data_IF_120199401450
#
_entry.id   IF_120199401450
#
_cell.length_a   1.000
_cell.length_b   1.000
_cell.length_c   1.000
_cell.angle_alpha   90.00
_cell.angle_beta   90.00
_cell.angle_gamma   90.00
#
_symmetry.space_group_name_H-M   'P 1'
#
loop_
_entity.id
_entity.type
_entity.pdbx_description
1 polymer ?
#
# COMPACT_ATOMS: atom_id res chain seq x y z
N UNK A 1 -15.70 -6.03 -22.47
CA UNK A 1 -14.95 -4.43 -21.59
C UNK A 1 -13.84 -5.03 -20.57
N UNK A 2 -14.64 -5.62 -19.87
CA UNK A 2 -13.79 -6.32 -18.57
C UNK A 2 -12.52 -6.59 -18.72
N UNK A 3 -12.13 -7.08 -19.70
CA UNK A 3 -10.51 -7.63 -19.66
C UNK A 3 -9.65 -6.70 -19.70
N UNK A 4 -9.86 -5.35 -20.53
CA UNK A 4 -8.77 -4.51 -20.22
C UNK A 4 -8.52 -4.09 -18.77
N UNK A 5 -9.65 -3.83 -17.71
CA UNK A 5 -9.57 -3.20 -16.56
C UNK A 5 -8.41 -4.25 -15.83
N UNK A 6 -8.86 -5.46 -16.11
CA UNK A 6 -8.03 -6.73 -15.59
C UNK A 6 -6.81 -6.89 -15.45
N UNK A 7 -6.22 -6.79 -16.93
CA UNK A 7 -5.15 -6.74 -17.56
C UNK A 7 -4.34 -5.40 -16.73
N UNK A 8 -4.93 -4.09 -16.99
CA UNK A 8 -4.45 -2.94 -16.37
C UNK A 8 -4.14 -2.85 -14.71
N UNK A 9 -5.26 -3.74 -14.56
CA UNK A 9 -5.04 -4.12 -12.48
C UNK A 9 -3.65 -5.41 -12.90
N UNK A 10 -3.28 -6.05 -13.29
CA UNK A 10 -2.58 -7.27 -13.21
C UNK A 10 -0.61 -6.52 -13.46
N UNK A 11 -0.72 -5.35 -14.84
CA UNK A 11 0.34 -4.84 -14.70
C UNK A 11 0.42 -3.83 -14.00
N UNK A 12 -0.47 -3.42 -13.72
CA UNK A 12 0.09 -2.20 -12.19
C UNK A 12 0.69 -3.25 -10.86
N UNK A 13 0.05 -4.36 -10.50
CA UNK A 13 0.99 -4.80 -9.43
C UNK A 13 2.12 -6.02 -9.51
N UNK A 14 2.19 -5.82 -11.24
CA UNK A 14 3.23 -6.28 -11.18
C UNK A 14 4.74 -5.73 -11.42
N UNK A 15 4.06 -4.37 -11.57
CA UNK A 15 5.02 -3.16 -11.88
C UNK A 15 5.51 -2.71 -9.93
N UNK A 16 4.29 -2.82 -9.29
CA UNK A 16 4.55 -2.26 -7.71
C UNK A 16 5.40 -3.50 -7.23
N UNK A 17 5.65 -4.54 -7.64
CA UNK A 17 6.40 -5.59 -7.30
C UNK A 17 7.92 -5.72 -8.02
N UNK A 18 8.20 -5.12 -8.85
CA UNK A 18 9.71 -4.56 -9.00
C UNK A 18 9.77 -3.52 -8.67
N UNK A 19 8.94 -2.52 -8.15
CA UNK A 19 9.47 -0.70 -7.80
C UNK A 19 10.09 -1.61 -5.91
N UNK A 20 9.32 -2.15 -5.31
CA UNK A 20 9.44 -3.18 -4.27
C UNK A 20 10.86 -3.60 -3.88
N UNK A 21 10.97 -4.40 -5.59
CA UNK A 21 12.39 -4.72 -5.43
C UNK A 21 13.38 -3.85 -4.73
N UNK A 22 13.36 -3.04 -6.12
CA UNK A 22 14.08 -2.36 -6.17
C UNK A 22 14.53 -1.08 -5.04
N UNK A 23 13.36 -0.64 -4.36
CA UNK A 23 13.47 -0.04 -3.27
C UNK A 23 14.00 -0.69 -2.16
N UNK A 24 13.86 -1.95 -2.14
CA UNK A 24 14.21 -2.97 -0.98
C UNK A 24 16.21 -3.20 -1.28
N UNK A 25 16.20 -3.01 -2.11
CA UNK A 25 17.79 -3.44 -2.74
C UNK A 25 18.66 -1.95 -2.53
N UNK A 26 18.32 -1.14 -2.56
CA UNK A 26 18.54 0.42 -1.90
C UNK A 26 19.43 0.07 -1.03
N UNK A 27 20.45 0.93 -0.62
CA UNK A 27 21.55 0.74 0.60
C UNK A 27 20.87 1.98 1.69
N UNK A 28 20.34 1.23 3.18
CA UNK A 28 19.82 1.72 4.15
C UNK A 28 20.56 2.83 5.07
N UNK A 29 22.08 2.90 4.66
CA UNK A 29 23.05 3.81 5.59
C UNK A 29 23.28 3.38 6.25
N UNK A 30 24.38 4.04 7.70
CA UNK A 30 24.53 2.96 8.51
C UNK A 30 24.67 3.66 10.10
N UNK A 31 25.03 2.84 10.77
CA UNK A 31 25.15 3.34 12.41
C UNK A 31 23.53 4.20 12.70
N UNK A 32 23.71 5.02 12.93
CA UNK A 32 22.28 6.03 13.64
C UNK A 32 21.51 6.36 12.41
N UNK A 33 21.48 6.05 11.50
CA UNK A 33 20.88 5.89 10.33
C UNK A 33 19.88 4.83 10.61
N UNK A 34 20.08 3.88 10.80
CA UNK A 34 19.56 2.55 11.01
C UNK A 34 18.99 2.46 11.92
N UNK A 35 19.37 2.81 13.19
CA UNK A 35 18.81 3.09 14.76
C UNK A 35 17.56 3.75 14.43
N UNK A 36 17.46 5.28 13.95
CA UNK A 36 16.18 6.22 13.72
C UNK A 36 15.49 5.57 12.89
N UNK A 37 16.09 4.88 11.85
CA UNK A 37 14.56 4.00 10.73
C UNK A 37 13.82 2.71 11.88
N UNK A 38 14.92 2.66 12.48
CA UNK A 38 13.78 1.23 13.17
C UNK A 38 12.81 2.13 13.80
N UNK A 39 13.56 2.73 15.11
CA UNK A 39 11.87 3.66 15.57
C UNK A 39 11.17 3.63 14.75
N UNK A 40 11.15 4.74 13.35
CA UNK A 40 10.13 4.98 12.63
C UNK A 40 9.49 3.57 12.56
N UNK A 41 10.20 2.91 11.96
CA UNK A 41 9.21 1.19 11.37
C UNK A 41 8.37 1.31 12.71
N UNK A 42 8.90 0.71 14.22
CA UNK A 42 8.34 0.59 15.05
C UNK A 42 6.90 1.51 15.60
N UNK A 43 7.02 2.39 15.35
CA UNK A 43 6.21 3.77 15.57
C UNK A 43 5.20 3.33 14.04
N UNK A 44 5.40 3.27 12.99
CA UNK A 44 4.28 3.05 12.02
C UNK A 44 3.53 1.63 12.34
N UNK A 45 3.85 0.57 12.88
CA UNK A 45 3.63 -0.63 13.04
C UNK A 45 2.61 -0.38 14.20
N UNK A 46 3.25 0.11 15.42
CA UNK A 46 2.03 0.78 16.37
C UNK A 46 1.06 1.28 16.23
N UNK A 47 0.86 2.45 15.09
CA UNK A 47 -0.06 3.18 14.43
C UNK A 47 -1.02 2.49 13.58
N UNK A 48 -0.63 1.53 12.73
CA UNK A 48 -1.32 0.56 11.78
C UNK A 48 -2.01 -0.34 12.48
N UNK A 49 -1.41 -0.87 13.73
CA UNK A 49 -2.27 -1.97 14.48
C UNK A 49 -3.47 -1.66 15.35
N UNK A 50 -3.38 -0.11 15.55
CA UNK A 50 -4.02 0.63 16.12
C UNK A 50 -5.55 0.83 15.28
N UNK A 51 -4.71 1.71 14.35
CA UNK A 51 -5.88 1.84 13.00
C UNK A 51 -6.39 1.36 12.87
N UNK A 52 -5.86 -0.08 11.92
CA UNK A 52 -6.61 -1.35 11.71
C UNK A 52 -7.52 -2.18 12.58
N UNK A 53 -7.43 -1.89 14.13
CA UNK A 53 -8.45 -2.39 14.57
C UNK A 53 -9.55 -1.18 15.07
N UNK A 54 -9.76 0.06 14.98
CA UNK A 54 -10.68 0.95 14.58
C UNK A 54 -11.11 0.65 12.89
N UNK A 55 -10.56 0.48 12.39
CA UNK A 55 -11.02 0.67 10.82
C UNK A 55 -11.89 -0.74 10.69
N UNK A 56 -11.34 -1.59 11.22
CA UNK A 56 -11.94 -3.06 11.17
C UNK A 56 -13.50 -2.96 11.75
N UNK A 57 -13.38 -2.65 12.74
CA UNK A 57 -14.82 -2.38 14.06
C UNK A 57 -15.62 -1.61 13.09
N UNK A 58 -14.95 -0.36 12.35
CA UNK A 58 -15.81 0.38 11.38
C UNK A 58 -16.95 -0.50 10.27
N UNK A 59 -15.59 -0.82 9.56
CA UNK A 59 -16.09 -1.37 8.86
C UNK A 59 -17.18 -3.21 8.84
N UNK A 60 -16.99 -3.87 9.95
CA UNK A 60 -17.69 -5.01 10.37
C UNK A 60 -19.24 -3.99 10.61
N UNK A 61 -19.44 -3.27 11.26
CA UNK A 61 -20.87 -1.91 11.34
C UNK A 61 -21.50 -2.03 9.94
N UNK A 62 -20.61 -1.05 9.06
CA UNK A 62 -20.63 -0.53 7.82
C UNK A 62 -21.66 -2.07 6.48
N UNK A 63 -20.62 -3.37 6.94
CA UNK A 63 -20.84 -4.39 6.12
C UNK A 63 -22.19 -4.62 6.69
N UNK A 64 -22.84 -4.91 8.36
CA UNK A 64 -24.30 -5.54 8.53
C UNK A 64 -25.47 -4.32 8.14
N UNK A 65 -24.88 -3.07 8.32
CA UNK A 65 -25.56 -1.32 7.36
C UNK A 65 -26.03 -1.87 6.11
N UNK A 66 -24.92 -2.49 5.33
CA UNK A 66 -25.18 -2.77 3.89
C UNK A 66 -25.66 -3.96 3.51
N UNK A 67 -25.63 -4.80 4.39
CA UNK A 67 -25.99 -6.69 3.91
C UNK A 67 -27.81 -5.86 4.58
N UNK A 68 -28.33 -5.54 5.51
CA UNK A 68 -29.80 -4.84 5.49
C UNK A 68 -29.90 -4.04 4.58
N UNK A 69 -30.00 -2.87 4.19
CA UNK A 69 -30.01 -1.92 3.52
C UNK A 69 -29.94 -2.18 1.86
N UNK A 70 -29.00 -3.02 1.59
CA UNK A 70 -28.39 -2.92 0.15
C UNK A 70 -28.47 -4.56 -0.43
N UNK A 71 -28.59 -5.42 0.70
CA UNK A 71 -28.29 -6.78 0.36
C UNK A 71 -26.69 -7.24 0.66
N UNK A 72 -26.72 -8.94 0.72
CA UNK A 72 -25.29 -9.28 0.63
C UNK A 72 -24.53 -9.34 -0.97
N UNK A 73 -24.86 -8.58 -1.98
CA UNK A 73 -23.80 -8.56 -3.19
C UNK A 73 -23.44 -7.15 -2.63
N UNK A 74 -24.11 -5.83 -2.42
CA UNK A 74 -23.33 -5.14 -1.82
C UNK A 74 -22.52 -4.82 -0.93
N UNK A 75 -22.67 -5.95 0.61
CA UNK A 75 -22.14 -5.87 1.63
C UNK A 75 -20.84 -6.85 1.25
N UNK A 76 -20.68 -7.48 -0.04
CA UNK A 76 -19.45 -8.75 -0.12
C UNK A 76 -18.74 -7.81 -1.26
N UNK A 77 -19.33 -6.52 -1.82
CA UNK A 77 -18.61 -5.80 -2.62
C UNK A 77 -17.52 -4.67 -1.57
N UNK A 78 -18.06 -4.23 -0.70
CA UNK A 78 -17.60 -3.46 -0.10
C UNK A 78 -16.88 -3.94 0.78
N UNK A 79 -16.78 -5.19 1.29
CA UNK A 79 -15.67 -5.81 2.21
C UNK A 79 -15.47 -6.36 1.43
N UNK A 80 -14.95 -6.29 -0.25
CA UNK A 80 -13.89 -6.46 -1.05
C UNK A 80 -12.93 -5.91 -1.19
N UNK A 81 -13.62 -4.36 -1.66
CA UNK A 81 -13.17 -3.30 -1.66
C UNK A 81 -11.86 -2.78 -0.31
N UNK A 82 -12.94 -3.16 1.13
CA UNK A 82 -11.97 -2.71 2.41
C UNK A 82 -10.80 -3.63 2.74
N UNK A 83 -10.87 -4.51 2.40
CA UNK A 83 -10.19 -5.20 2.48
C UNK A 83 -8.32 -5.04 1.47
N UNK A 84 -8.99 -5.08 0.03
CA UNK A 84 -8.13 -4.45 -0.95
C UNK A 84 -7.13 -3.26 -0.83
N UNK A 85 -8.17 -2.47 -0.40
CA UNK A 85 -7.83 -0.78 0.67
C UNK A 85 -6.85 -1.14 1.48
N UNK A 86 -7.37 -1.98 2.60
CA UNK A 86 -6.43 -2.77 3.50
C UNK A 86 -5.09 -2.86 3.17
N UNK A 87 -4.89 -3.80 2.38
CA UNK A 87 -3.92 -4.54 2.21
C UNK A 87 -2.60 -3.59 1.30
N UNK A 88 -3.54 -2.35 0.36
CA UNK A 88 -2.17 -1.46 -0.19
C UNK A 88 -2.08 -0.68 0.52
N UNK A 89 -2.60 0.15 1.89
CA UNK A 89 -2.25 0.98 3.01
C UNK A 89 -1.38 0.34 3.62
N UNK A 90 -1.60 -0.78 3.92
CA UNK A 90 -0.84 -1.50 4.84
C UNK A 90 0.71 -2.00 4.18
N UNK A 91 0.65 -2.52 3.08
CA UNK A 91 1.66 -2.32 2.10
C UNK A 91 2.49 -1.37 1.45
N UNK A 92 1.89 -0.26 1.60
CA UNK A 92 2.07 0.85 1.33
C UNK A 92 3.43 1.82 2.19
N UNK A 93 2.30 1.98 3.12
CA UNK A 93 3.25 2.10 4.81
C UNK A 93 4.87 1.91 4.63
N UNK A 94 4.30 0.29 5.02
CA UNK A 94 5.72 -0.83 5.07
C UNK A 94 7.02 -0.60 4.52
N UNK A 95 6.72 0.22 3.10
CA UNK A 95 7.20 -0.02 1.92
C UNK A 95 7.95 1.38 2.10
N UNK A 96 6.91 2.78 2.73
CA UNK A 96 7.24 4.00 2.45
C UNK A 96 8.01 4.11 3.92
N UNK A 97 7.99 3.22 4.79
CA UNK A 97 9.05 3.56 6.21
C UNK A 97 10.35 3.12 5.34
N UNK A 98 10.41 1.92 5.07
CA UNK A 98 11.86 1.37 4.38
C UNK A 98 12.44 2.20 4.05
N UNK A 99 12.04 3.02 2.40
CA UNK A 99 12.48 4.08 1.76
C UNK A 99 12.76 4.87 2.33
N UNK A 100 12.42 5.95 3.65
CA UNK A 100 12.62 6.83 3.96
C UNK A 100 14.06 6.95 4.05
N UNK A 101 14.57 5.75 5.11
CA UNK A 101 16.10 5.94 5.21
C UNK A 101 16.96 5.65 4.30
N UNK A 102 16.75 5.36 2.92
CA UNK A 102 17.23 4.62 1.73
C UNK A 102 17.08 6.36 1.25
N UNK A 103 16.58 6.54 1.06
CA UNK A 103 16.37 7.91 0.26
C UNK A 103 16.92 8.89 1.28
N UNK A 104 16.87 9.05 2.93
CA UNK A 104 18.32 9.69 3.03
C UNK A 104 19.50 9.42 2.51
N UNK A 105 19.85 8.39 2.87
CA UNK A 105 21.37 7.68 2.58
C UNK A 105 21.27 8.22 1.22
N UNK A 106 20.59 8.33 0.21
CA UNK A 106 20.53 8.72 -1.24
C UNK A 106 20.98 10.34 -1.77
N UNK A 107 20.77 11.32 -0.63
CA UNK A 107 20.61 12.35 -0.39
C UNK A 107 22.74 12.66 -0.34
N UNK A 108 23.02 12.00 0.12
CA UNK A 108 24.91 12.05 0.07
C UNK A 108 25.16 11.57 -1.84
N UNK A 109 24.56 11.28 -2.29
CA UNK A 109 24.92 10.81 -3.35
C UNK A 109 23.95 12.22 -4.68
N UNK A 110 22.99 12.66 -4.15
CA UNK A 110 22.97 14.80 -5.06
C UNK A 110 21.41 14.25 -4.63
N UNK A 111 21.07 15.47 -5.78
CA UNK A 111 19.30 15.38 -5.55
C UNK A 111 18.49 14.40 -6.42
N UNK A 112 19.13 14.30 -7.58
CA UNK A 112 19.05 13.19 -9.12
C UNK A 112 18.94 11.65 -8.26
N UNK A 113 19.16 11.34 -7.60
CA UNK A 113 19.39 9.80 -6.47
C UNK A 113 18.51 9.74 -5.69
N UNK A 114 18.18 10.88 -4.58
CA UNK A 114 17.30 11.54 -3.91
C UNK A 114 15.56 11.04 -4.10
N UNK A 115 15.35 12.24 -5.27
CA UNK A 115 14.20 12.19 -6.06
C UNK A 115 13.64 10.62 -6.80
N UNK A 116 14.79 10.25 -7.41
CA UNK A 116 14.55 8.95 -7.77
C UNK A 116 13.54 7.97 -7.20
N UNK A 117 14.63 8.12 -5.66
CA UNK A 117 14.37 6.84 -5.36
C UNK A 117 13.41 7.29 -4.31
N UNK A 118 13.00 8.32 -3.81
CA UNK A 118 11.69 8.78 -3.18
C UNK A 118 10.47 8.59 -4.08
N UNK A 119 10.63 9.03 -5.51
CA UNK A 119 9.50 8.77 -6.31
C UNK A 119 9.14 7.28 -6.48
N UNK A 120 9.78 6.51 -6.82
CA UNK A 120 10.09 4.86 -6.44
C UNK A 120 9.12 3.93 -5.85
N UNK A 121 9.61 4.89 -4.03
CA UNK A 121 8.85 4.16 -3.07
C UNK A 121 7.24 4.86 -2.75
N UNK A 122 7.33 5.95 -3.12
CA UNK A 122 5.76 6.72 -3.31
C UNK A 122 4.84 6.18 -4.18
N UNK A 123 5.56 5.61 -5.66
CA UNK A 123 4.54 5.06 -6.56
C UNK A 123 3.97 3.87 -5.88
N UNK A 124 4.84 3.03 -5.28
CA UNK A 124 4.60 1.34 -5.01
C UNK A 124 3.04 1.71 -4.30
N UNK A 125 3.16 2.59 -3.28
CA UNK A 125 1.64 2.75 -3.23
C UNK A 125 0.62 2.59 -4.27
N UNK A 126 0.76 4.19 -4.81
CA UNK A 126 -0.26 4.25 -6.05
C UNK A 126 -0.46 3.28 -6.79
N UNK A 127 0.92 2.25 -7.26
CA UNK A 127 0.63 1.18 -8.10
C UNK A 127 -0.22 0.37 -7.76
N UNK A 128 -0.30 0.15 -6.03
CA UNK A 128 -0.62 -0.97 -5.32
C UNK A 128 -2.02 -0.26 -5.22
N UNK A 129 -2.68 0.72 -5.04
CA UNK A 129 -3.94 1.44 -4.95
C UNK A 129 -4.44 1.05 -6.10
N UNK A 130 -4.48 1.97 -7.44
CA UNK A 130 -4.72 1.52 -8.62
C UNK A 130 -5.55 -0.03 -8.91
N UNK A 131 -3.65 -0.61 -8.90
CA UNK A 131 -4.01 -2.38 -9.10
C UNK A 131 -5.10 -3.15 -8.05
N UNK A 132 -4.85 -3.29 -6.72
CA UNK A 132 -6.31 -3.54 -6.18
C UNK A 132 -7.44 -3.00 -6.21
N UNK A 133 -7.65 -1.92 -6.19
CA UNK A 133 -8.86 -1.03 -6.46
C UNK A 133 -9.44 -1.26 -7.83
N UNK A 134 -8.68 -0.93 -9.17
CA UNK A 134 -9.27 -1.73 -10.30
C UNK A 134 -9.59 -3.69 -10.36
N UNK A 135 -8.51 -4.78 -9.59
CA UNK A 135 -8.97 -5.65 -10.11
C UNK A 135 -10.37 -6.14 -8.81
N UNK A 136 -10.43 -5.19 -7.59
CA UNK A 136 -11.62 -5.30 -6.61
C UNK A 136 -12.96 -5.44 -7.92
N UNK A 137 -12.68 -3.96 -8.38
CA UNK A 137 -13.81 -3.54 -8.95
C UNK A 137 -14.00 -4.51 -10.43
N UNK A 138 -13.24 -4.21 -11.04
CA UNK A 138 -13.21 -5.77 -12.00
C UNK A 138 -13.92 -7.20 -11.48
N UNK A 139 -13.17 -7.50 -10.54
CA UNK A 139 -13.81 -8.91 -10.45
C UNK A 139 -15.13 -9.00 -9.76
N UNK A 140 -15.74 -7.66 -8.97
CA UNK A 140 -16.72 -7.76 -8.28
C UNK A 140 -18.02 -7.61 -9.59
N UNK A 141 -17.27 -7.30 -10.57
CA UNK A 141 -18.75 -7.02 -12.03
C UNK A 141 -18.79 -8.53 -12.53
N UNK A 142 -17.64 -9.26 -12.37
CA UNK A 142 -17.35 -10.34 -13.36
C UNK A 142 -18.28 -11.74 -13.05
#
# INVERSE_FOLDING_TARGET
MLLFPIIVSIFSLIFAYFLIREVKKAPSGSGKMIEIAQGIREGAVSYLKRQYKAVAQVAVVLFFVLFLALGIKAALGFLIGAIASAASGFIGMMISTQANVKVAEAAKKGLASTLNLAFRGGSVTGFLVAGLGLLSVAGFYF
#
